data_IF_761959531133
#
_entry.id   IF_761959531133
#
_cell.length_a   1.000
_cell.length_b   1.000
_cell.length_c   1.000
_cell.angle_alpha   90.00
_cell.angle_beta   90.00
_cell.angle_gamma   90.00
#
_symmetry.space_group_name_H-M   'P 1'
#
loop_
_entity.id
_entity.type
_entity.pdbx_description
1 polymer ?
#
# COMPACT_ATOMS: atom_id res chain seq x y z
N UNK A 1 3.25 -2.11 3.65
CA UNK A 1 3.57 -1.34 1.71
C UNK A 1 2.89 0.53 2.34
N UNK A 2 2.17 0.29 2.99
CA UNK A 2 1.77 2.20 3.29
C UNK A 2 2.97 2.69 4.14
N UNK A 3 3.93 2.21 5.16
CA UNK A 3 4.52 3.18 5.94
C UNK A 3 5.76 3.35 5.14
N UNK A 4 6.22 2.07 3.99
CA UNK A 4 7.18 2.94 2.92
C UNK A 4 6.99 3.15 2.04
N UNK A 5 5.58 3.70 1.64
CA UNK A 5 5.67 4.97 0.44
C UNK A 5 5.31 6.02 0.88
N UNK A 6 5.06 5.98 2.45
CA UNK A 6 5.24 7.30 3.15
C UNK A 6 6.32 8.06 3.40
N UNK A 7 7.33 6.94 3.98
CA UNK A 7 9.51 7.04 3.73
C UNK A 7 9.50 7.72 2.29
N UNK A 8 8.95 6.92 1.48
CA UNK A 8 9.37 7.24 -0.20
C UNK A 8 9.15 8.70 -0.29
N UNK A 9 7.95 9.23 0.25
CA UNK A 9 7.30 10.27 -0.02
C UNK A 9 8.14 12.03 0.54
N UNK A 10 8.95 11.63 1.70
CA UNK A 10 9.14 12.09 2.70
C UNK A 10 10.75 11.96 2.38
N UNK A 11 11.56 11.03 1.67
CA UNK A 11 12.74 11.24 0.81
C UNK A 11 12.31 12.14 0.08
N UNK A 12 11.76 11.81 -1.06
CA UNK A 12 11.67 12.27 -2.55
C UNK A 12 11.00 14.22 -2.15
N UNK A 13 10.11 14.29 -0.37
CA UNK A 13 10.20 16.36 -0.38
C UNK A 13 11.21 16.97 -0.36
N UNK A 14 12.48 15.96 0.54
CA UNK A 14 13.49 16.50 0.92
C UNK A 14 14.17 15.96 0.07
N UNK A 15 14.15 15.88 -0.80
CA UNK A 15 15.47 15.51 -2.13
C UNK A 15 16.21 14.69 -1.92
N UNK A 16 16.21 13.16 -0.79
CA UNK A 16 17.21 12.55 0.05
C UNK A 16 16.73 11.60 -0.76
N UNK A 17 18.05 11.05 -1.64
CA UNK A 17 18.08 9.62 -2.78
C UNK A 17 18.60 8.44 -1.84
N UNK A 18 18.24 7.50 -2.07
CA UNK A 18 18.75 5.70 -1.75
C UNK A 18 17.32 4.99 -2.10
N UNK A 19 17.75 4.06 -1.46
CA UNK A 19 16.42 2.82 -1.86
C UNK A 19 15.84 2.66 -0.66
N UNK A 20 14.65 2.03 -0.43
CA UNK A 20 13.69 1.60 1.02
C UNK A 20 13.42 0.18 0.62
N UNK A 21 13.86 -0.80 1.50
CA UNK A 21 13.84 -1.98 1.39
C UNK A 21 13.18 -2.24 2.22
N UNK A 22 11.94 -3.46 2.13
CA UNK A 22 10.96 -3.75 2.86
C UNK A 22 11.16 -5.23 2.82
N UNK A 23 10.51 -6.08 4.01
CA UNK A 23 10.27 -7.31 3.90
C UNK A 23 8.46 -7.53 4.24
N UNK A 24 8.42 -9.17 2.99
CA UNK A 24 7.21 -9.30 3.11
C UNK A 24 6.98 -10.73 4.09
N UNK A 25 6.51 -11.43 5.32
CA UNK A 25 6.96 -12.13 6.08
C UNK A 25 6.25 -13.41 5.52
N UNK A 26 5.16 -13.41 5.20
CA UNK A 26 4.38 -14.78 4.70
C UNK A 26 4.38 -14.34 2.88
N UNK A 27 3.43 -15.46 2.25
CA UNK A 27 3.06 -15.43 0.77
C UNK A 27 1.57 -15.08 1.65
N UNK A 28 0.90 -14.44 0.23
CA UNK A 28 -0.12 -13.63 0.12
C UNK A 28 -1.75 -15.13 0.15
N UNK A 29 -0.82 -16.28 -0.44
CA UNK A 29 -1.73 -17.60 -0.49
C UNK A 29 -2.46 -18.12 1.05
N UNK A 30 -1.43 -18.14 2.10
CA UNK A 30 -1.96 -18.32 3.32
C UNK A 30 -3.41 -16.88 3.50
N UNK A 31 -3.89 -16.40 2.71
CA UNK A 31 -5.26 -15.32 3.35
C UNK A 31 -5.45 -15.46 1.92
N UNK A 32 -5.42 -16.21 0.95
CA UNK A 32 -6.82 -16.49 0.08
C UNK A 32 -7.91 -16.37 0.16
N UNK A 33 -8.64 -16.72 1.16
CA UNK A 33 -9.99 -16.69 1.91
C UNK A 33 -10.35 -15.94 2.70
N UNK A 34 -9.25 -14.55 2.52
CA UNK A 34 -9.78 -13.58 3.59
C UNK A 34 -9.34 -12.28 2.66
N UNK A 35 -8.69 -11.57 3.37
CA UNK A 35 -8.48 -9.99 2.21
C UNK A 35 -8.26 -10.22 0.86
N UNK A 36 -7.61 -11.22 0.57
CA UNK A 36 -7.47 -11.58 -1.08
C UNK A 36 -9.47 -12.06 -1.76
N UNK A 37 -9.90 -12.43 -1.24
CA UNK A 37 -11.11 -12.51 -1.08
C UNK A 37 -12.34 -11.32 -1.31
N UNK A 38 -13.00 -11.35 -2.38
CA UNK A 38 -13.77 -9.84 -2.63
C UNK A 38 -15.29 -10.01 -1.59
N UNK A 39 -15.49 -11.05 -1.56
CA UNK A 39 -16.78 -11.43 -0.60
C UNK A 39 -16.46 -11.50 0.69
N UNK A 40 -15.62 -12.06 1.19
CA UNK A 40 -14.89 -11.70 2.52
C UNK A 40 -14.60 -10.13 2.99
N UNK A 41 -14.17 -9.71 1.99
CA UNK A 41 -14.00 -8.28 2.34
C UNK A 41 -14.99 -7.34 2.14
N UNK A 42 -16.46 -7.44 1.71
CA UNK A 42 -16.92 -7.16 1.51
C UNK A 42 -18.13 -7.33 2.66
N UNK A 43 -18.62 -8.72 3.27
CA UNK A 43 -18.56 -8.89 4.67
C UNK A 43 -17.96 -8.31 5.75
N UNK A 44 -16.64 -8.02 5.51
CA UNK A 44 -15.68 -7.28 6.55
C UNK A 44 -16.67 -5.92 6.50
N UNK A 45 -17.25 -5.64 5.65
CA UNK A 45 -17.54 -3.95 5.64
C UNK A 45 -16.36 -3.11 5.22
N UNK A 46 -15.20 -3.60 4.54
CA UNK A 46 -14.39 -3.26 3.83
C UNK A 46 -14.41 -2.48 2.53
N UNK A 47 -14.26 -1.07 2.59
CA UNK A 47 -13.42 -0.50 1.21
C UNK A 47 -12.54 -0.07 0.69
N UNK A 48 -12.23 -0.40 -0.20
CA UNK A 48 -10.54 -0.59 -0.64
C UNK A 48 -10.67 0.34 -2.14
N UNK A 49 -11.98 1.24 -2.07
CA UNK A 49 -11.52 2.11 -3.33
C UNK A 49 -10.89 3.20 -3.13
N UNK A 50 -10.93 3.83 -1.59
CA UNK A 50 -10.12 5.01 -1.25
C UNK A 50 -8.66 4.65 -1.41
N UNK A 51 -8.40 3.21 -0.76
CA UNK A 51 -6.52 2.99 -0.22
C UNK A 51 -6.20 3.16 -1.39
N UNK A 52 -6.97 2.29 -2.77
CA UNK A 52 -6.65 2.36 -3.85
C UNK A 52 -6.49 3.33 -5.01
N UNK A 53 -7.29 4.28 -4.74
CA UNK A 53 -7.03 5.84 -5.22
C UNK A 53 -5.82 6.44 -4.73
N UNK A 54 -5.51 6.28 -3.20
CA UNK A 54 -4.28 6.61 -2.81
C UNK A 54 -2.57 6.20 -3.60
N UNK A 55 -2.79 4.77 -3.79
CA UNK A 55 -1.74 4.12 -4.08
C UNK A 55 -1.59 4.40 -5.63
N UNK A 56 -2.49 4.94 -6.32
CA UNK A 56 -2.19 5.03 -8.03
C UNK A 56 -2.21 6.47 -7.62
N UNK A 57 -2.19 7.55 -6.65
CA UNK A 57 -2.01 9.14 -6.87
C UNK A 57 -0.55 8.62 -6.29
N UNK A 58 -0.29 7.78 -5.43
CA UNK A 58 1.05 7.87 -5.58
C UNK A 58 2.22 7.88 -6.44
N UNK A 59 1.76 6.45 -7.02
CA UNK A 59 2.31 6.21 -8.11
C UNK A 59 2.58 6.98 -9.04
N UNK A 60 2.05 8.19 -9.43
CA UNK A 60 2.22 8.72 -10.40
C UNK A 60 2.63 10.35 -9.97
N UNK A 61 2.83 10.49 -8.89
CA UNK A 61 3.35 11.74 -8.03
C UNK A 61 4.11 11.59 -6.64
N UNK A 62 4.95 10.38 -6.45
CA UNK A 62 5.33 10.33 -5.30
C UNK A 62 4.74 11.34 -3.96
N UNK A 63 3.71 11.46 -4.28
CA UNK A 63 3.36 12.20 -2.73
C UNK A 63 2.38 11.45 -2.19
N UNK A 64 2.29 11.71 -0.29
CA UNK A 64 1.60 10.71 0.21
C UNK A 64 0.17 12.04 0.96
N UNK A 65 -0.96 11.72 0.82
CA UNK A 65 -1.23 12.52 1.39
C UNK A 65 -2.68 11.51 2.11
#
# INVERSE_FOLDING_TARGET
MWGAFGLLAEMVAAGRRGSVVTLLADSGDRYADTYFCDDWVAQQGLDMAAPAATLAAFERSAAWE
#
